data_IF_965813606213
#
_entry.id   IF_965813606213
#
_cell.length_a   1.000
_cell.length_b   1.000
_cell.length_c   1.000
_cell.angle_alpha   90.00
_cell.angle_beta   90.00
_cell.angle_gamma   90.00
#
_symmetry.space_group_name_H-M   'P 1'
#
loop_
_entity.id
_entity.type
_entity.pdbx_description
1 polymer ?
#
# COMPACT_ATOMS: atom_id res chain seq x y z
N UNK A 1 13.74 8.54 -7.86
CA UNK A 1 12.57 8.08 -7.29
C UNK A 1 12.00 7.05 -8.12
N UNK A 2 12.18 6.32 -9.05
CA UNK A 2 11.97 4.74 -9.97
C UNK A 2 12.37 3.79 -8.70
N UNK A 3 13.72 3.82 -7.51
CA UNK A 3 13.54 2.68 -6.95
C UNK A 3 12.81 2.59 -5.79
N UNK A 4 12.17 3.25 -5.57
CA UNK A 4 10.84 3.27 -4.79
C UNK A 4 9.62 3.10 -5.29
N UNK A 5 9.67 3.29 -6.37
CA UNK A 5 8.48 2.89 -7.30
C UNK A 5 8.30 1.42 -7.43
N UNK A 6 10.09 1.05 -7.85
CA UNK A 6 9.84 -0.74 -7.73
C UNK A 6 9.81 -1.57 -6.95
N UNK A 7 10.67 -1.08 -5.41
CA UNK A 7 10.23 -1.17 -4.41
C UNK A 7 9.16 -1.71 -3.99
N UNK A 8 7.94 -0.42 -4.19
CA UNK A 8 6.46 -0.58 -3.86
C UNK A 8 5.82 -1.71 -4.94
N UNK A 9 6.12 -1.58 -6.00
CA UNK A 9 5.99 -2.46 -7.37
C UNK A 9 5.86 -4.06 -6.62
N UNK A 10 7.36 -4.14 -6.40
CA UNK A 10 7.76 -5.74 -6.03
C UNK A 10 6.94 -6.09 -4.61
N UNK A 11 6.56 -4.72 -3.61
CA UNK A 11 5.96 -5.09 -2.42
C UNK A 11 4.65 -5.97 -2.64
N UNK A 12 3.88 -4.58 -3.73
CA UNK A 12 2.63 -4.77 -3.39
C UNK A 12 1.88 -6.33 -4.32
N UNK A 13 2.74 -6.78 -5.41
CA UNK A 13 2.48 -8.22 -6.14
C UNK A 13 2.70 -9.20 -4.85
N UNK A 14 4.08 -9.05 -4.32
CA UNK A 14 4.38 -9.88 -3.62
C UNK A 14 3.00 -10.24 -2.41
N UNK A 15 2.61 -9.29 -1.57
CA UNK A 15 1.07 -9.01 -1.07
C UNK A 15 0.05 -9.57 -1.43
N UNK A 16 -0.09 -9.13 -3.03
CA UNK A 16 -1.06 -9.77 -3.74
C UNK A 16 -0.94 -11.28 -4.18
N UNK A 17 0.20 -11.83 -4.02
CA UNK A 17 0.43 -13.29 -4.22
C UNK A 17 -0.08 -14.21 -3.18
N UNK A 18 0.82 -13.31 -1.92
CA UNK A 18 0.68 -14.22 -0.54
C UNK A 18 -0.74 -14.45 -0.28
N UNK A 19 -1.99 -13.10 -0.34
CA UNK A 19 -2.61 -12.91 0.55
C UNK A 19 -4.01 -13.89 0.47
N UNK A 20 -4.01 -14.74 -0.43
CA UNK A 20 -4.47 -15.89 -0.11
C UNK A 20 -4.01 -17.11 0.58
N UNK A 21 -2.56 -17.16 1.31
CA UNK A 21 -1.95 -17.92 1.69
C UNK A 21 -2.46 -17.57 3.06
N UNK A 22 -2.85 -18.74 3.96
CA UNK A 22 -2.55 -18.85 5.65
C UNK A 22 -1.48 -17.91 6.35
N UNK A 23 -0.27 -17.85 5.71
CA UNK A 23 0.48 -17.10 6.41
C UNK A 23 0.95 -15.82 5.77
N UNK A 24 -0.28 -15.14 5.11
CA UNK A 24 -0.38 -13.94 4.22
C UNK A 24 -0.03 -12.50 5.39
N UNK A 25 -0.35 -12.15 6.10
CA UNK A 25 -0.61 -11.38 7.55
C UNK A 25 0.82 -11.00 8.39
N UNK A 26 1.63 -12.74 8.19
CA UNK A 26 2.79 -12.87 8.96
C UNK A 26 4.09 -12.42 7.99
N UNK A 27 3.74 -12.24 6.70
CA UNK A 27 4.58 -12.36 5.83
C UNK A 27 4.85 -10.73 5.63
N UNK A 28 3.72 -10.42 5.72
CA UNK A 28 3.46 -9.10 4.71
C UNK A 28 3.47 -7.97 5.87
N UNK A 29 3.02 -8.28 7.24
CA UNK A 29 2.83 -7.63 7.97
C UNK A 29 1.74 -6.65 8.09
N UNK A 30 0.60 -7.18 7.28
CA UNK A 30 -0.39 -6.28 6.63
C UNK A 30 -1.45 -7.16 7.01
N UNK A 31 -2.91 -6.17 7.76
CA UNK A 31 -4.05 -6.91 8.13
C UNK A 31 -4.69 -7.66 7.07
N UNK A 32 -5.42 -8.53 7.41
CA UNK A 32 -6.01 -9.86 6.13
C UNK A 32 -7.45 -8.94 6.21
N UNK A 33 -7.83 -7.50 6.19
CA UNK A 33 -8.43 -6.93 5.26
C UNK A 33 -7.66 -6.42 4.25
N UNK A 34 -6.52 -6.05 4.30
CA UNK A 34 -5.83 -4.75 3.17
C UNK A 34 -5.59 -6.48 2.58
N UNK A 35 -4.64 -7.33 3.02
CA UNK A 35 -4.52 -8.67 1.81
C UNK A 35 -5.60 -8.82 0.86
N UNK A 36 -6.70 -9.40 1.57
CA UNK A 36 -8.13 -9.50 0.75
C UNK A 36 -8.46 -8.18 -0.24
N UNK A 37 -8.16 -6.89 0.65
CA UNK A 37 -8.28 -5.74 -0.49
C UNK A 37 -7.23 -5.60 -1.78
N UNK A 38 -6.29 -6.33 -1.45
CA UNK A 38 -5.04 -6.21 -2.46
C UNK A 38 -5.00 -7.69 -3.64
N UNK A 39 -5.82 -8.32 -2.87
CA UNK A 39 -5.90 -10.02 -3.72
C UNK A 39 -7.00 -9.59 -4.87
N UNK A 40 -8.00 -8.18 -5.08
CA UNK A 40 -8.67 -8.13 -5.60
C UNK A 40 -8.19 -7.30 -6.54
N UNK A 41 -7.22 -6.54 -6.66
CA UNK A 41 -6.52 -5.42 -7.41
C UNK A 41 -6.19 -5.98 -8.73
N UNK A 42 -6.26 -5.38 -10.18
CA UNK A 42 -5.63 -5.23 -11.28
C UNK A 42 -4.27 -5.45 -11.09
N UNK A 43 -3.56 -5.24 -12.35
CA UNK A 43 -1.84 -5.10 -12.20
C UNK A 43 -1.36 -3.08 -12.25
N UNK A 44 -2.64 -3.23 -13.65
CA UNK A 44 -2.57 -1.36 -13.44
C UNK A 44 -3.44 -0.38 -12.19
N UNK A 45 -3.73 -1.46 -11.22
CA UNK A 45 -4.19 -0.58 -10.03
C UNK A 45 -2.83 -0.81 -9.19
N UNK A 46 -2.35 -1.92 -8.90
CA UNK A 46 -0.69 -1.79 -8.15
C UNK A 46 0.16 -1.37 -8.48
N UNK A 47 0.55 -0.75 -10.18
CA UNK A 47 1.02 0.27 -11.15
C UNK A 47 0.68 1.35 -10.62
N UNK A 48 -0.28 1.86 -10.49
CA UNK A 48 -0.91 3.12 -9.96
C UNK A 48 -0.11 3.50 -8.46
N UNK A 49 -0.51 2.14 -7.41
CA UNK A 49 0.06 2.35 -6.35
C UNK A 49 1.27 2.79 -6.04
N UNK A 50 1.80 1.87 -6.87
CA UNK A 50 3.61 1.78 -6.88
C UNK A 50 3.78 3.21 -6.94
N UNK A 51 3.51 4.14 -7.56
CA UNK A 51 3.97 5.71 -8.05
C UNK A 51 3.60 6.30 -6.55
N UNK A 52 3.46 5.97 -4.90
CA UNK A 52 4.00 6.77 -4.49
C UNK A 52 4.74 6.96 -3.68
N UNK A 53 5.35 8.29 -3.71
CA UNK A 53 6.43 8.80 -3.74
C UNK A 53 6.97 8.16 -2.30
N UNK A 54 6.74 7.18 -1.34
CA UNK A 54 7.20 6.65 -0.09
C UNK A 54 7.35 5.14 0.02
N UNK A 55 7.92 4.49 0.71
CA UNK A 55 7.83 3.05 0.61
C UNK A 55 6.48 2.78 1.51
N UNK A 56 5.99 1.61 0.70
CA UNK A 56 4.56 1.26 1.31
C UNK A 56 4.61 -0.05 2.19
N UNK A 57 6.03 -0.51 2.68
CA UNK A 57 6.54 -1.49 2.94
C UNK A 57 6.47 -1.34 4.92
N UNK A 58 6.62 0.02 5.17
CA UNK A 58 6.41 0.68 6.61
C UNK A 58 5.15 1.44 6.76
N UNK A 59 4.46 1.58 5.80
CA UNK A 59 3.08 2.07 6.29
C UNK A 59 2.54 1.08 6.62
N UNK A 60 0.93 1.33 7.78
CA UNK A 60 0.37 0.92 8.32
C UNK A 60 -1.07 1.14 7.23
N UNK A 61 -0.97 0.33 6.28
CA UNK A 61 -1.97 0.37 5.14
C UNK A 61 -3.47 0.33 5.87
N UNK A 62 -4.66 0.83 5.31
CA UNK A 62 -5.77 0.35 5.48
C UNK A 62 -6.18 -0.12 4.45
N UNK A 63 -7.73 -0.47 4.33
CA UNK A 63 -8.11 -0.33 2.86
C UNK A 63 -9.14 0.76 2.54
N UNK A 64 -9.12 1.71 3.57
CA UNK A 64 -9.57 3.17 3.18
C UNK A 64 -8.68 4.14 2.41
N UNK A 65 -7.17 3.57 2.72
CA UNK A 65 -5.50 4.58 2.60
C UNK A 65 -5.65 3.89 0.99
N UNK A 66 -5.92 2.55 0.49
CA UNK A 66 -5.98 1.87 -0.69
C UNK A 66 -7.18 2.75 -1.65
N UNK A 67 -7.97 2.58 -1.35
CA UNK A 67 -9.20 3.00 -2.12
C UNK A 67 -9.23 4.41 -2.13
N UNK A 68 -8.58 5.24 -1.55
CA UNK A 68 -8.75 6.63 -1.18
C UNK A 68 -7.18 6.83 -2.34
N UNK A 69 -6.34 6.15 -2.57
CA UNK A 69 -5.06 6.34 -3.34
C UNK A 69 -5.45 5.71 -5.04
N UNK A 70 -5.96 4.90 -4.92
CA UNK A 70 -6.57 4.38 -6.30
C UNK A 70 -7.59 5.70 -7.47
N UNK A 71 -8.26 6.05 -6.13
CA UNK A 71 -9.14 7.57 -6.94
C UNK A 71 -8.25 8.80 -6.97
N UNK A 72 -7.23 9.28 -5.92
CA UNK A 72 -6.58 10.14 -6.13
C UNK A 72 -5.62 9.88 -8.01
N UNK A 73 -5.38 11.07 -8.52
CA UNK A 73 -4.74 11.23 -9.39
C UNK A 73 -3.18 11.20 -9.40
N UNK A 74 -2.27 10.82 -10.59
CA UNK A 74 -0.47 10.36 -9.56
C UNK A 74 -0.10 11.54 -8.85
N UNK A 75 -0.12 12.96 -8.72
CA UNK A 75 -0.13 13.98 -8.22
C UNK A 75 -0.39 14.01 -6.61
N UNK A 76 -1.48 13.75 -6.43
CA UNK A 76 -1.91 13.44 -5.25
C UNK A 76 -2.06 12.63 -4.31
N UNK A 77 -1.44 11.44 -5.21
CA UNK A 77 -1.00 10.48 -3.75
C UNK A 77 -0.19 10.21 -3.12
N UNK A 78 1.29 10.96 -3.36
CA UNK A 78 2.46 11.47 -2.32
C UNK A 78 2.02 12.43 -1.54
N UNK A 79 1.50 13.26 -2.05
CA UNK A 79 1.22 14.05 -0.62
C UNK A 79 -0.28 13.58 0.48
N UNK A 80 -0.96 12.96 0.19
CA UNK A 80 -2.39 11.91 0.83
C UNK A 80 -0.95 11.23 2.08
N UNK A 81 -0.40 10.73 1.31
CA UNK A 81 0.21 9.48 2.01
C UNK A 81 1.13 9.77 2.89
N UNK A 82 2.04 11.39 2.91
CA UNK A 82 2.74 11.81 3.61
C UNK A 82 1.58 12.65 4.84
N UNK A 83 0.31 12.77 4.60
CA UNK A 83 -0.30 13.08 5.39
C UNK A 83 -0.80 11.83 6.52
N UNK A 84 -1.06 11.18 5.88
CA UNK A 84 -1.46 9.39 6.29
C UNK A 84 -0.10 9.44 7.52
N UNK A 85 1.06 9.41 6.84
CA UNK A 85 2.58 9.30 7.57
C UNK A 85 2.19 9.76 9.04
N UNK A 86 1.88 11.34 8.58
CA UNK A 86 2.34 12.62 9.38
C UNK A 86 1.59 12.08 10.90
N UNK A 87 -0.01 11.73 10.45
CA UNK A 87 -1.21 11.49 11.53
C UNK A 87 -1.21 10.46 12.06
N UNK A 88 -0.68 9.33 11.60
CA UNK A 88 0.13 7.87 12.09
C UNK A 88 0.96 8.28 13.30
N UNK A 89 1.56 8.98 13.53
CA UNK A 89 2.27 9.08 14.27
C UNK A 89 2.08 9.64 15.74
N UNK A 90 0.90 10.11 15.84
CA UNK A 90 0.43 10.97 16.64
C UNK A 90 -0.53 10.24 17.56
N UNK A 91 -0.77 9.02 17.61
CA UNK A 91 -2.22 8.19 18.50
C UNK A 91 -0.82 7.44 19.07
N UNK A 92 0.01 7.71 19.50
CA UNK A 92 0.90 6.77 20.31
C UNK A 92 1.45 7.70 21.52
N UNK A 93 0.44 8.83 22.00
CA UNK A 93 0.85 9.46 23.35
C UNK A 93 -0.13 8.98 24.76
#
# INVERSE_FOLDING_TARGET
MDDIISINRQFLIMAREVANSKSGEIVTGLPKPVLDRLAGLTIDQIEALARVGVSLMTVRLTVADIDQLLRLKDSGRSAYMLSVLAHGGRQGG
#
